data_IF_038532653965
#
_entry.id   IF_038532653965
#
_cell.length_a   1.000
_cell.length_b   1.000
_cell.length_c   1.000
_cell.angle_alpha   90.00
_cell.angle_beta   90.00
_cell.angle_gamma   90.00
#
_symmetry.space_group_name_H-M   'P 1'
#
loop_
_entity.id
_entity.type
_entity.pdbx_description
1 polymer ?
#
# COMPACT_ATOMS: atom_id res chain seq x y z
N UNK A 1 -14.72 21.61 -3.25
CA UNK A 1 -14.49 21.10 -4.70
C UNK A 1 -15.27 21.41 -5.51
N UNK A 2 -14.57 21.70 -6.96
CA UNK A 2 -15.62 21.92 -8.35
C UNK A 2 -15.79 21.02 -8.98
N UNK A 3 -17.04 21.33 -9.11
CA UNK A 3 -17.46 19.80 -10.81
C UNK A 3 -16.23 19.45 -11.49
N UNK A 4 -15.19 19.83 -11.67
CA UNK A 4 -14.33 19.39 -12.40
C UNK A 4 -13.66 18.81 -11.11
N UNK A 5 -12.96 19.11 -9.95
CA UNK A 5 -12.52 18.06 -9.09
C UNK A 5 -13.64 16.42 -8.84
N UNK A 6 -14.74 16.53 -8.79
CA UNK A 6 -15.37 15.44 -8.97
C UNK A 6 -15.27 14.52 -10.08
N UNK A 7 -15.00 15.33 -11.14
CA UNK A 7 -14.91 14.14 -12.14
C UNK A 7 -13.79 13.90 -12.53
N UNK A 8 -12.45 14.52 -11.97
CA UNK A 8 -11.11 14.04 -12.10
C UNK A 8 -10.99 12.65 -10.54
N UNK A 9 -11.70 12.65 -10.05
CA UNK A 9 -11.47 11.86 -8.97
C UNK A 9 -12.42 10.26 -9.12
N UNK A 10 -13.45 10.95 -9.74
CA UNK A 10 -14.20 9.78 -10.21
C UNK A 10 -13.97 8.96 -11.56
N UNK A 11 -13.18 9.68 -12.15
CA UNK A 11 -12.05 9.06 -13.72
C UNK A 11 -10.90 8.30 -13.02
N UNK A 12 -10.31 8.87 -12.21
CA UNK A 12 -9.33 8.13 -11.71
C UNK A 12 -10.00 6.97 -10.73
N UNK A 13 -11.20 7.11 -10.06
CA UNK A 13 -11.38 6.04 -9.36
C UNK A 13 -11.95 4.73 -10.54
N UNK A 14 -13.00 4.71 -11.26
CA UNK A 14 -12.90 4.21 -12.72
C UNK A 14 -11.85 3.81 -13.35
N UNK A 15 -10.96 4.57 -13.54
CA UNK A 15 -9.50 3.98 -14.06
C UNK A 15 -8.86 2.55 -12.81
N UNK A 16 -8.73 2.90 -11.71
CA UNK A 16 -7.95 1.78 -10.94
C UNK A 16 -9.43 0.85 -10.82
N UNK A 17 -10.49 0.49 -11.26
CA UNK A 17 -11.07 -0.25 -11.20
C UNK A 17 -10.99 -1.40 -12.39
N UNK A 18 -10.96 -0.37 -13.34
CA UNK A 18 -10.69 -1.32 -15.08
C UNK A 18 -9.18 -1.74 -14.61
N UNK A 19 -8.25 -1.19 -14.21
CA UNK A 19 -6.88 -2.13 -14.08
C UNK A 19 -7.45 -3.35 -13.23
N UNK A 20 -8.28 -3.03 -12.35
CA UNK A 20 -8.78 -4.43 -11.40
C UNK A 20 -9.29 -5.59 -12.57
N UNK A 21 -10.31 -4.93 -13.16
CA UNK A 21 -10.81 -5.61 -14.29
C UNK A 21 -10.17 -6.15 -15.37
N UNK A 22 -9.35 -5.44 -15.76
CA UNK A 22 -7.92 -5.74 -16.85
C UNK A 22 -7.53 -7.22 -16.66
N UNK A 23 -6.98 -7.37 -15.21
CA UNK A 23 -5.86 -8.04 -13.96
C UNK A 23 -7.24 -9.64 -14.36
N UNK A 24 -8.26 -9.02 -13.55
CA UNK A 24 -9.21 -10.35 -13.50
C UNK A 24 -9.83 -11.30 -14.32
N UNK A 25 -9.29 -10.76 -15.69
CA UNK A 25 -9.51 -11.44 -16.69
C UNK A 25 -8.48 -12.54 -17.23
N UNK A 26 -7.22 -12.79 -16.52
CA UNK A 26 -6.21 -13.07 -16.67
C UNK A 26 -6.17 -14.46 -15.87
N UNK A 27 -6.58 -15.93 -16.19
CA UNK A 27 -6.28 -17.24 -15.11
C UNK A 27 -5.07 -17.13 -15.06
N UNK A 28 -5.20 -17.12 -13.56
CA UNK A 28 -4.02 -17.77 -12.95
C UNK A 28 -4.37 -18.77 -11.73
N UNK A 29 -3.10 -19.39 -10.93
CA UNK A 29 -3.31 -20.16 -9.89
C UNK A 29 -3.68 -19.24 -8.90
N UNK A 30 -3.39 -19.92 -7.42
CA UNK A 30 -4.02 -18.91 -6.17
C UNK A 30 -2.76 -18.43 -5.77
N UNK A 31 -1.73 -19.34 -6.37
CA UNK A 31 -0.12 -18.77 -5.60
C UNK A 31 -0.38 -17.51 -6.77
N UNK A 32 -0.23 -17.42 -7.66
CA UNK A 32 0.23 -16.38 -8.67
C UNK A 32 -0.99 -15.27 -8.17
N UNK A 33 -1.72 -15.29 -7.83
CA UNK A 33 -3.20 -14.29 -7.74
C UNK A 33 -2.55 -13.65 -5.87
N UNK A 34 -2.02 -14.62 -5.33
CA UNK A 34 -1.45 -14.18 -4.30
C UNK A 34 0.09 -13.22 -4.04
N UNK A 35 1.16 -13.81 -4.84
CA UNK A 35 2.71 -13.37 -5.28
C UNK A 35 2.63 -12.87 -6.30
N UNK A 36 1.91 -12.64 -7.13
CA UNK A 36 2.20 -12.24 -8.90
C UNK A 36 3.49 -12.92 -9.52
N UNK A 37 3.77 -14.26 -8.71
CA UNK A 37 4.64 -15.26 -8.99
C UNK A 37 6.27 -14.93 -10.04
N UNK A 38 6.72 -13.64 -9.51
CA UNK A 38 7.34 -13.39 -10.32
C UNK A 38 7.68 -12.30 -11.96
N UNK A 39 6.16 -12.61 -12.16
CA UNK A 39 5.80 -11.48 -13.59
C UNK A 39 6.26 -10.04 -13.19
N UNK A 40 6.32 -9.72 -12.24
CA UNK A 40 6.76 -7.87 -12.13
C UNK A 40 8.15 -7.76 -12.24
N UNK A 41 8.29 -6.71 -13.34
CA UNK A 41 9.82 -6.27 -13.43
C UNK A 41 10.41 -5.53 -12.46
N UNK A 42 11.56 -5.59 -12.04
CA UNK A 42 12.20 -5.12 -10.86
C UNK A 42 11.44 -3.63 -10.40
N UNK A 43 11.80 -2.68 -11.21
CA UNK A 43 11.60 -1.13 -11.26
C UNK A 43 10.12 -1.31 -10.85
N UNK A 44 8.90 -1.90 -11.37
CA UNK A 44 8.29 -1.96 -11.17
C UNK A 44 7.63 -2.12 -9.31
N UNK A 45 8.24 -3.44 -9.26
CA UNK A 45 8.40 -3.26 -7.76
C UNK A 45 8.50 -1.76 -7.48
N UNK A 46 10.04 -1.52 -7.36
CA UNK A 46 10.23 -0.27 -6.78
C UNK A 46 9.62 0.92 -6.62
N UNK A 47 9.12 0.88 -7.47
CA UNK A 47 7.65 2.22 -7.82
C UNK A 47 6.83 1.92 -6.95
N UNK A 48 6.09 0.64 -6.70
CA UNK A 48 5.21 0.21 -6.21
C UNK A 48 5.92 0.57 -4.31
N UNK A 49 6.61 -0.25 -3.96
CA UNK A 49 7.22 -0.05 -2.95
C UNK A 49 7.66 1.54 -2.49
N UNK A 50 7.57 2.49 -3.28
CA UNK A 50 7.61 3.85 -3.43
C UNK A 50 6.49 4.60 -3.12
N UNK A 51 5.37 4.28 -3.80
CA UNK A 51 3.95 4.59 -3.59
C UNK A 51 3.38 3.90 -2.42
N UNK A 52 3.80 2.68 -1.73
CA UNK A 52 3.45 2.32 -0.43
C UNK A 52 3.85 3.65 0.64
N UNK A 53 4.67 3.86 0.32
CA UNK A 53 5.67 4.89 1.62
C UNK A 53 4.68 6.18 1.41
N UNK A 54 4.63 6.52 0.39
CA UNK A 54 4.04 7.85 -0.33
C UNK A 54 2.36 7.38 0.48
N UNK A 55 2.27 7.97 1.79
CA UNK A 55 0.89 8.15 2.13
C UNK A 55 -0.16 9.11 2.22
N UNK A 56 -1.49 9.40 2.20
CA UNK A 56 -1.87 11.14 2.31
C UNK A 56 -0.97 11.91 3.57
N UNK A 57 -0.39 10.91 4.76
CA UNK A 57 0.21 11.75 5.57
C UNK A 57 1.29 11.89 5.07
N UNK A 58 2.21 11.29 4.76
CA UNK A 58 3.32 11.24 3.93
C UNK A 58 3.38 12.97 3.63
N UNK A 59 2.44 12.94 2.44
CA UNK A 59 2.38 13.56 1.43
C UNK A 59 1.60 15.12 1.45
N UNK A 60 0.96 15.01 2.52
CA UNK A 60 0.05 16.52 3.32
C UNK A 60 0.61 16.80 4.62
N UNK A 61 0.87 15.46 5.27
CA UNK A 61 0.97 15.83 7.43
C UNK A 61 2.45 16.01 7.26
N UNK A 62 3.31 15.73 6.70
CA UNK A 62 4.75 16.12 6.78
C UNK A 62 5.13 17.11 6.33
N UNK A 63 4.57 17.82 4.97
CA UNK A 63 5.04 19.32 4.97
C UNK A 63 4.41 20.40 5.88
N UNK A 64 3.31 19.48 6.32
CA UNK A 64 2.46 20.74 7.25
C UNK A 64 3.29 20.55 8.64
N UNK A 65 3.67 19.69 8.84
CA UNK A 65 4.49 19.36 10.37
C UNK A 65 5.92 20.32 10.21
N UNK A 66 6.36 20.30 9.30
CA UNK A 66 7.91 20.87 8.72
C UNK A 66 7.47 22.57 8.63
N UNK A 67 6.42 23.40 7.94
CA UNK A 67 6.09 24.13 8.17
C UNK A 67 5.86 24.59 9.66
N UNK A 68 5.07 23.85 10.07
CA UNK A 68 4.32 24.45 11.39
C UNK A 68 5.66 24.55 12.71
N UNK A 69 5.95 23.41 12.90
CA UNK A 69 7.54 23.28 13.96
C UNK A 69 8.39 23.08 13.71
N UNK A 70 8.71 21.63 13.28
CA UNK A 70 9.93 21.16 12.89
C UNK A 70 10.32 20.04 11.70
N UNK A 71 11.19 20.40 10.79
CA UNK A 71 12.07 19.17 10.34
C UNK A 71 12.41 17.83 10.74
N UNK A 72 11.93 17.49 11.48
CA UNK A 72 12.22 15.70 11.93
C UNK A 72 11.52 14.85 11.05
N UNK A 73 10.19 15.21 10.41
CA UNK A 73 10.00 13.97 9.68
C UNK A 73 10.95 13.95 8.61
N UNK A 74 11.72 14.75 7.66
CA UNK A 74 12.36 14.98 6.17
C UNK A 74 13.81 14.33 8.03
N UNK A 75 14.39 14.56 8.48
CA UNK A 75 15.31 14.09 9.00
C UNK A 75 15.17 12.43 8.99
N UNK A 76 13.70 12.11 9.87
CA UNK A 76 13.66 10.59 10.16
C UNK A 76 13.68 9.88 8.23
N UNK A 77 13.64 10.85 7.68
CA UNK A 77 13.24 9.80 6.01
C UNK A 77 14.39 10.00 5.21
N UNK A 78 15.95 10.69 5.97
CA UNK A 78 17.09 10.29 5.59
C UNK A 78 17.39 9.14 5.77
N UNK A 79 17.10 8.68 7.20
CA UNK A 79 17.59 6.83 7.84
C UNK A 79 16.75 5.55 6.25
N UNK A 80 15.76 5.99 6.26
CA UNK A 80 14.89 5.07 4.82
C UNK A 80 16.02 4.53 3.39
N UNK A 81 17.28 5.29 2.77
CA UNK A 81 18.27 4.86 2.17
C UNK A 81 19.25 3.69 2.92
N UNK A 82 19.47 4.13 4.20
CA UNK A 82 20.35 3.61 4.65
C UNK A 82 19.57 1.94 5.35
N UNK A 83 18.32 2.30 5.99
CA UNK A 83 17.48 0.84 5.67
C UNK A 83 17.31 0.10 4.94
N UNK A 84 16.73 0.38 3.90
CA UNK A 84 16.84 -0.11 2.53
C UNK A 84 17.87 -0.59 1.62
N UNK A 85 18.73 -0.40 1.80
CA UNK A 85 20.56 -0.69 1.99
C UNK A 85 20.67 -1.98 2.67
N UNK A 86 20.08 -1.77 4.00
CA UNK A 86 20.68 -2.63 4.74
C UNK A 86 19.66 -4.18 4.47
N UNK A 87 18.45 -3.94 4.16
CA UNK A 87 17.30 -4.68 4.30
C UNK A 87 17.61 -5.49 2.96
N UNK A 88 18.18 -5.02 1.24
CA UNK A 88 18.35 -5.36 0.28
C UNK A 88 20.01 -6.39 0.63
N UNK A 89 20.74 -6.12 1.34
CA UNK A 89 21.70 -7.12 2.17
C UNK A 89 21.77 -7.90 2.49
N UNK A 90 21.18 -7.61 3.78
CA UNK A 90 20.92 -9.02 4.77
C UNK A 90 19.64 -9.77 4.56
N UNK A 91 18.56 -8.77 4.72
CA UNK A 91 17.03 -9.60 4.64
C UNK A 91 16.41 -9.87 3.78
N UNK A 92 16.23 -9.39 2.56
CA UNK A 92 15.90 -9.62 1.01
C UNK A 92 16.69 -11.39 0.84
N UNK A 93 18.09 -11.51 1.00
CA UNK A 93 18.91 -13.07 0.71
C UNK A 93 18.11 -13.89 1.72
N UNK A 94 18.04 -13.44 2.84
CA UNK A 94 17.76 -14.25 3.95
C UNK A 94 16.09 -14.57 3.71
N UNK A 95 15.50 -14.42 3.17
CA UNK A 95 14.27 -14.89 2.88
C UNK A 95 14.02 -15.23 2.07
N UNK A 96 14.74 -14.64 1.01
CA UNK A 96 14.58 -15.57 -0.83
C UNK A 96 15.22 -16.87 -0.29
N UNK A 97 16.40 -17.17 -0.21
CA UNK A 97 17.19 -18.74 0.38
C UNK A 97 16.05 -19.89 1.00
N UNK A 98 15.22 -19.22 2.10
CA UNK A 98 14.51 -19.94 2.25
C UNK A 98 13.03 -20.91 1.87
N UNK A 99 12.91 -20.67 0.56
CA UNK A 99 12.05 -20.97 -0.69
C UNK A 99 10.52 -21.34 0.01
N UNK A 100 10.45 -20.11 0.99
CA UNK A 100 8.76 -20.14 2.00
C UNK A 100 8.27 -18.67 1.39
N UNK A 101 6.76 -19.26 1.17
CA UNK A 101 6.16 -18.20 0.52
C UNK A 101 5.76 -17.21 1.66
N UNK A 102 5.91 -17.28 3.13
CA UNK A 102 5.77 -16.65 4.04
C UNK A 102 6.85 -16.35 5.17
N UNK A 103 7.13 -15.33 5.49
CA UNK A 103 8.11 -14.79 6.74
C UNK A 103 7.97 -15.57 7.73
N UNK A 104 6.87 -15.93 8.19
CA UNK A 104 6.39 -16.68 9.49
C UNK A 104 6.87 -18.37 9.74
N UNK A 105 6.73 -19.16 8.57
CA UNK A 105 7.44 -20.05 8.10
C UNK A 105 8.82 -20.26 8.93
N UNK A 106 9.79 -19.35 8.71
CA UNK A 106 11.00 -19.59 9.62
C UNK A 106 10.91 -19.56 11.33
N UNK A 107 9.49 -18.66 11.91
CA UNK A 107 9.08 -18.60 13.26
C UNK A 107 8.80 -20.07 13.74
N UNK A 108 8.32 -20.65 12.55
CA UNK A 108 7.56 -21.92 12.95
C UNK A 108 8.25 -23.24 13.24
N UNK A 109 9.53 -23.03 12.10
CA UNK A 109 10.64 -23.88 11.86
C UNK A 109 11.72 -23.73 13.62
N UNK A 110 11.71 -22.90 13.69
CA UNK A 110 12.71 -22.38 15.03
C UNK A 110 11.77 -22.78 16.37
N UNK A 111 10.40 -21.99 16.76
CA UNK A 111 9.88 -22.01 18.15
C UNK A 111 8.63 -22.81 17.87
N UNK A 112 7.92 -23.35 17.10
CA UNK A 112 6.80 -24.00 16.69
C UNK A 112 6.02 -23.36 16.31
N UNK A 113 4.79 -24.13 15.93
CA UNK A 113 3.01 -23.24 15.39
C UNK A 113 2.48 -22.34 16.26
N UNK A 114 2.66 -22.10 17.48
CA UNK A 114 2.34 -21.37 18.25
C UNK A 114 3.13 -19.73 17.79
N UNK A 115 4.35 -19.52 17.67
CA UNK A 115 5.12 -18.49 17.55
C UNK A 115 4.81 -17.82 16.24
N UNK A 116 4.04 -18.87 14.80
CA UNK A 116 3.78 -18.29 13.26
C UNK A 116 2.28 -17.49 13.94
N UNK A 117 1.39 -18.19 14.55
CA UNK A 117 0.01 -17.62 15.08
C UNK A 117 0.12 -16.63 15.40
N UNK A 118 1.18 -16.43 16.46
CA UNK A 118 0.76 -14.89 17.10
C UNK A 118 1.62 -14.10 16.11
N UNK A 119 2.98 -13.87 15.75
CA UNK A 119 3.28 -13.07 14.76
C UNK A 119 2.41 -12.73 13.76
N UNK A 120 1.24 -13.87 12.95
CA UNK A 120 0.49 -13.59 12.31
C UNK A 120 -0.64 -12.53 13.03
N UNK A 121 -1.34 -13.05 14.19
CA UNK A 121 -1.94 -12.16 15.03
C UNK A 121 -2.07 -10.72 15.40
N UNK A 122 -0.75 -10.30 15.53
CA UNK A 122 0.03 -9.27 15.91
C UNK A 122 0.10 -8.60 14.34
N UNK A 123 0.65 -9.44 13.28
CA UNK A 123 0.48 -8.35 11.91
C UNK A 123 -1.13 -8.19 11.79
N UNK A 124 -2.08 -8.82 11.39
CA UNK A 124 -3.52 -8.19 11.52
C UNK A 124 -3.55 -7.23 12.37
N UNK A 125 -3.49 -7.71 13.31
CA UNK A 125 -4.25 -6.05 14.44
C UNK A 125 -3.20 -4.67 13.77
N UNK A 126 -2.32 -5.28 14.16
CA UNK A 126 -1.29 -3.96 13.59
C UNK A 126 -1.48 -3.40 11.98
N UNK A 127 -1.83 -3.99 11.32
CA UNK A 127 -2.39 -3.83 10.02
C UNK A 127 -3.71 -3.06 10.00
N UNK A 128 -5.21 -3.96 10.58
CA UNK A 128 -6.27 -3.19 11.26
C UNK A 128 -5.81 -1.69 11.60
N UNK A 129 -4.98 -1.62 12.32
CA UNK A 129 -5.21 -0.06 13.27
C UNK A 129 -4.12 0.61 12.22
N UNK A 130 -3.32 0.42 11.49
CA UNK A 130 -3.09 1.10 10.37
C UNK A 130 -3.87 1.35 9.24
N UNK A 131 -4.59 0.70 8.84
CA UNK A 131 -5.87 1.09 7.67
C UNK A 131 -6.48 1.99 8.04
N UNK A 132 -6.94 1.48 9.49
CA UNK A 132 -7.98 2.42 10.47
C UNK A 132 -7.68 4.26 10.02
N UNK A 133 -6.27 4.05 10.30
CA UNK A 133 -5.37 5.52 10.59
C UNK A 133 -5.68 5.93 8.95
N UNK A 134 -5.00 5.41 8.22
CA UNK A 134 -5.11 6.07 6.51
C UNK A 134 -6.12 6.17 6.43
N UNK A 135 -7.59 5.60 6.23
CA UNK A 135 -8.63 6.06 5.90
C UNK A 135 -9.29 7.18 6.70
N UNK A 136 -9.10 7.29 8.15
CA UNK A 136 -8.97 8.71 8.77
C UNK A 136 -8.49 9.99 8.15
N UNK A 137 -7.18 10.22 7.48
CA UNK A 137 -6.17 10.52 7.32
C UNK A 137 -6.75 11.19 5.95
N UNK A 138 -7.11 9.80 5.25
CA UNK A 138 -7.79 10.27 3.85
C UNK A 138 -9.42 10.97 3.89
N UNK A 139 -10.29 10.62 4.96
CA UNK A 139 -11.15 11.47 4.46
C UNK A 139 -11.35 12.44 5.46
N UNK A 140 -10.97 12.57 6.71
CA UNK A 140 -10.38 14.67 7.24
C UNK A 140 -9.94 15.27 5.63
N UNK A 141 -8.93 14.58 4.81
CA UNK A 141 -8.75 15.55 3.91
C UNK A 141 -9.90 16.16 2.87
N UNK A 142 -10.50 14.91 2.43
CA UNK A 142 -11.13 15.31 1.62
C UNK A 142 -12.95 15.59 2.45
N UNK A 143 -12.78 15.56 3.74
CA UNK A 143 -14.14 16.01 4.03
C UNK A 143 -13.85 17.58 4.00
N UNK A 144 -12.31 18.03 4.39
CA UNK A 144 -12.04 19.55 4.55
C UNK A 144 -12.39 20.54 3.10
N UNK A 145 -12.20 19.57 2.26
CA UNK A 145 -12.08 20.15 1.03
C UNK A 145 -13.52 19.87 0.38
N UNK A 146 -14.27 19.29 0.49
CA UNK A 146 -15.41 18.87 -0.33
C UNK A 146 -16.42 18.71 0.82
N UNK A 147 -16.92 19.04 2.30
CA UNK A 147 -17.80 19.31 3.15
C UNK A 147 -18.89 17.81 3.33
N UNK A 148 -18.12 16.56 2.25
CA UNK A 148 -18.74 15.40 2.48
C UNK A 148 -18.02 14.85 3.44
N UNK A 149 -19.18 14.03 4.33
CA UNK A 149 -19.44 12.94 5.21
C UNK A 149 -18.51 12.54 5.37
N UNK A 150 -17.76 12.27 6.80
CA UNK A 150 -16.06 10.77 6.79
C UNK A 150 -16.26 9.42 6.27
N UNK A 151 -17.81 9.15 7.23
CA UNK A 151 -18.08 8.04 6.72
C UNK A 151 -18.15 7.06 5.44
N UNK A 152 -19.34 8.40 5.03
CA UNK A 152 -19.21 8.09 3.78
C UNK A 152 -18.25 8.29 2.28
N UNK A 153 -17.04 8.83 2.94
CA UNK A 153 -15.91 8.75 2.03
C UNK A 153 -15.01 7.65 2.52
N UNK A 154 -15.11 7.06 4.00
CA UNK A 154 -14.55 5.66 4.06
C UNK A 154 -15.22 4.92 3.51
N UNK A 155 -16.53 4.87 3.62
CA UNK A 155 -16.76 3.56 2.69
C UNK A 155 -16.67 3.34 1.40
N UNK A 156 -16.72 4.40 0.64
CA UNK A 156 -16.57 4.29 -0.87
C UNK A 156 -15.36 3.99 -1.27
N UNK A 157 -14.30 4.58 -0.82
CA UNK A 157 -13.11 4.58 -0.76
C UNK A 157 -12.99 3.00 -0.30
N UNK A 158 -13.06 2.56 0.71
CA UNK A 158 -13.16 0.97 0.92
C UNK A 158 -13.57 0.33 -0.02
N UNK A 159 -14.77 0.42 -0.24
CA UNK A 159 -15.48 -0.31 -1.61
C UNK A 159 -14.66 -0.41 -2.56
N UNK A 160 -14.30 0.93 -3.34
CA UNK A 160 -13.46 0.87 -4.11
C UNK A 160 -12.42 -0.20 -4.57
N UNK A 161 -11.49 0.19 -3.19
CA UNK A 161 -9.94 -0.54 -2.67
C UNK A 161 -10.57 -1.86 -2.85
N UNK A 162 -11.31 -2.57 -1.99
CA UNK A 162 -11.83 -3.87 -2.09
C UNK A 162 -12.10 -4.40 -3.77
N UNK A 163 -12.75 -3.87 -4.27
CA UNK A 163 -13.30 -4.72 -5.69
C UNK A 163 -12.20 -4.40 -6.47
N UNK A 164 -11.20 -3.72 -6.69
CA UNK A 164 -9.89 -3.74 -7.62
C UNK A 164 -9.09 -4.52 -7.09
N UNK A 165 -8.78 -4.65 -5.66
CA UNK A 165 -8.10 -5.94 -4.96
C UNK A 165 -8.17 -7.19 -5.15
N UNK A 166 -10.06 -7.28 -4.92
CA UNK A 166 -10.11 -8.78 -5.27
C UNK A 166 -10.37 -9.16 -6.50
N UNK A 167 -10.70 -8.40 -7.42
CA UNK A 167 -10.84 -8.75 -8.90
C UNK A 167 -9.29 -9.09 -9.35
N UNK A 168 -8.12 -7.88 -9.10
CA UNK A 168 -7.18 -7.91 -10.13
C UNK A 168 -6.18 -8.85 -9.60
N UNK A 169 -6.08 -8.92 -7.85
CA UNK A 169 -5.31 -9.34 -6.68
C UNK A 169 -3.64 -8.85 -6.98
N UNK A 170 -2.72 -9.29 -6.65
CA UNK A 170 -1.63 -8.49 -6.28
C UNK A 170 -0.68 -7.91 -7.34
N UNK A 171 -1.18 -8.63 -8.35
CA UNK A 171 -0.59 -8.20 -9.65
C UNK A 171 -0.83 -6.85 -9.38
N UNK A 172 -2.61 -6.75 -10.01
CA UNK A 172 -3.13 -5.42 -10.22
C UNK A 172 -2.99 -4.29 -9.30
N UNK A 173 -2.78 -4.54 -7.88
CA UNK A 173 -2.41 -3.87 -6.74
C UNK A 173 -0.85 -3.42 -6.98
N UNK A 174 -0.13 -3.82 -7.44
CA UNK A 174 1.25 -3.41 -7.65
C UNK A 174 1.34 -2.60 -9.18
N UNK A 175 0.47 -2.85 -10.45
CA UNK A 175 0.07 -1.59 -11.22
C UNK A 175 -0.76 -0.39 -10.90
N UNK A 176 -1.30 -0.73 -10.36
CA UNK A 176 -2.13 0.70 -9.43
C UNK A 176 -1.34 1.31 -8.82
N UNK A 177 -0.31 0.94 -7.92
CA UNK A 177 0.49 1.54 -7.55
C UNK A 177 2.04 1.90 -8.02
N UNK A 178 1.84 1.50 -9.65
CA UNK A 178 2.69 2.43 -10.13
C UNK A 178 2.60 3.47 -10.95
N UNK A 179 1.02 3.76 -11.46
CA UNK A 179 0.61 4.32 -11.39
C UNK A 179 0.22 5.89 -10.84
N UNK A 180 0.24 5.22 -9.37
CA UNK A 180 0.20 6.31 -8.53
C UNK A 180 1.16 6.61 -7.82
N UNK A 181 2.69 5.81 -8.00
CA UNK A 181 3.96 6.87 -7.76
C UNK A 181 4.47 7.63 -8.85
N UNK A 182 3.79 7.13 -10.13
CA UNK A 182 4.05 8.49 -11.60
C UNK A 182 3.33 9.97 -11.12
N UNK A 183 2.12 9.13 -10.72
CA UNK A 183 1.12 10.76 -10.34
C UNK A 183 1.40 11.88 -9.35
N UNK A 184 2.26 10.48 -8.16
CA UNK A 184 2.22 11.62 -7.03
C UNK A 184 4.10 12.13 -7.30
N UNK A 185 4.68 12.32 -8.55
CA UNK A 185 6.06 12.55 -8.69
C UNK A 185 6.25 13.24 -9.97
N UNK A 186 5.03 13.26 -10.30
CA UNK A 186 4.92 14.56 -11.60
C UNK A 186 4.22 16.08 -11.13
#
# INVERSE_FOLDING_TARGET
MTTTDLVIIGLYLLSMVGVGIFFSRRKRSSEQFATAAGQIPGWALGLSFYATFLSAITFLGDPGKSFGSNWNPFVFSLSIPLAAWVASKLFVPFYRNGQSVSAYTHLEKRFGAWARTYAMLCFILTQLARMGTIFYGLALTINALSGIEMPLIIVIAGFVIILYTVLGGMEAVIWTEVIQAILKTL
#
